data_IF_329677626994
#
_entry.id   IF_329677626994
#
_cell.length_a   1.000
_cell.length_b   1.000
_cell.length_c   1.000
_cell.angle_alpha   90.00
_cell.angle_beta   90.00
_cell.angle_gamma   90.00
#
_symmetry.space_group_name_H-M   'P 1'
#
loop_
_entity.id
_entity.type
_entity.pdbx_description
1 polymer ?
#
# COMPACT_ATOMS: atom_id res chain seq x y z
N UNK A 1 0.14 -28.35 -2.52
CA UNK A 1 1.46 -28.56 -3.33
C UNK A 1 2.72 -29.05 -3.17
N UNK A 2 2.89 -30.25 -4.54
CA UNK A 2 4.36 -30.48 -4.77
C UNK A 2 5.39 -29.59 -4.82
N UNK A 3 6.33 -29.60 -4.40
CA UNK A 3 7.71 -28.97 -4.34
C UNK A 3 8.28 -29.06 -5.80
N UNK A 4 7.88 -30.62 -6.46
CA UNK A 4 8.53 -30.65 -7.40
C UNK A 4 7.84 -29.19 -9.33
N UNK A 5 6.44 -28.90 -8.86
CA UNK A 5 5.67 -28.46 -9.14
C UNK A 5 5.67 -26.62 -8.93
N UNK A 6 7.09 -26.21 -7.57
CA UNK A 6 6.35 -24.93 -7.34
C UNK A 6 7.56 -24.06 -7.72
N UNK A 7 7.19 -23.47 -7.97
CA UNK A 7 8.83 -21.87 -8.19
C UNK A 7 9.29 -21.36 -7.05
N UNK A 8 10.12 -22.15 -6.02
CA UNK A 8 10.59 -21.98 -5.01
C UNK A 8 12.17 -21.97 -5.05
N UNK A 9 12.91 -20.89 -5.13
CA UNK A 9 14.45 -20.84 -5.63
C UNK A 9 15.10 -20.71 -4.68
N UNK A 10 15.44 -21.84 -3.34
CA UNK A 10 16.31 -21.29 -2.37
C UNK A 10 17.62 -21.20 -2.60
N UNK A 11 18.18 -20.78 -2.25
CA UNK A 11 19.91 -20.46 -1.75
C UNK A 11 20.43 -20.32 -0.45
N UNK A 12 21.59 -21.43 -0.81
CA UNK A 12 22.43 -21.40 0.95
C UNK A 12 23.39 -20.37 1.30
N UNK A 13 23.35 -19.53 -0.10
CA UNK A 13 24.78 -18.48 0.46
C UNK A 13 23.71 -16.79 0.47
N UNK A 14 24.51 -16.32 1.71
CA UNK A 14 23.75 -15.22 1.99
C UNK A 14 23.84 -14.15 0.61
N UNK A 15 23.06 -13.49 0.63
CA UNK A 15 22.83 -12.41 -0.63
C UNK A 15 24.03 -11.19 -0.57
N UNK A 16 25.04 -10.77 -0.91
CA UNK A 16 25.72 -9.89 -1.34
C UNK A 16 25.17 -8.27 -0.67
N UNK A 17 25.38 -7.61 0.48
CA UNK A 17 24.77 -6.55 0.55
C UNK A 17 23.29 -6.27 1.82
N UNK A 18 22.64 -8.04 1.96
CA UNK A 18 21.74 -8.04 2.82
C UNK A 18 22.31 -7.97 4.30
N UNK A 19 22.36 -7.14 4.52
CA UNK A 19 22.70 -7.09 6.57
C UNK A 19 21.76 -7.32 7.08
N UNK A 20 20.20 -7.61 7.42
CA UNK A 20 19.09 -7.70 8.29
C UNK A 20 19.08 -9.19 8.41
N UNK A 21 18.86 -9.75 8.81
CA UNK A 21 18.72 -11.25 9.00
C UNK A 21 17.52 -11.74 8.67
N UNK A 22 16.34 -11.13 8.46
CA UNK A 22 14.97 -11.28 7.93
C UNK A 22 15.04 -10.92 6.36
N UNK A 23 16.32 -10.03 5.70
CA UNK A 23 16.02 -10.11 4.39
C UNK A 23 16.59 -11.02 3.93
N UNK A 24 18.03 -11.19 4.70
CA UNK A 24 18.44 -12.80 4.12
C UNK A 24 17.95 -13.93 3.85
N UNK A 25 16.41 -13.76 5.22
CA UNK A 25 16.69 -15.78 4.96
C UNK A 25 14.92 -15.47 3.83
N UNK A 26 14.42 -13.79 3.74
CA UNK A 26 13.59 -13.83 2.71
C UNK A 26 14.12 -14.22 1.34
N UNK A 27 15.35 -13.66 1.01
CA UNK A 27 16.01 -14.03 -0.32
C UNK A 27 16.43 -15.32 -0.28
N UNK A 28 17.04 -16.17 0.47
CA UNK A 28 17.61 -17.53 0.48
C UNK A 28 16.28 -18.48 0.66
N UNK A 29 15.10 -18.23 1.61
CA UNK A 29 13.80 -19.19 0.92
C UNK A 29 13.69 -18.84 -0.32
N UNK A 30 13.73 -17.90 -1.33
CA UNK A 30 13.10 -17.99 -2.56
C UNK A 30 11.83 -17.35 -2.34
N UNK A 31 11.13 -16.30 -1.68
CA UNK A 31 10.35 -15.18 -1.46
C UNK A 31 10.17 -14.25 -1.93
N UNK A 32 11.45 -13.45 -1.58
CA UNK A 32 11.28 -12.28 -2.90
C UNK A 32 12.78 -12.25 -4.01
N UNK A 33 12.87 -11.02 -4.64
CA UNK A 33 13.92 -11.11 -5.66
C UNK A 33 14.16 -9.68 -5.24
N UNK A 34 15.64 -9.26 -5.18
CA UNK A 34 15.43 -7.64 -4.79
C UNK A 34 15.56 -7.24 -6.71
N UNK A 35 15.14 -6.58 -6.92
CA UNK A 35 15.39 -5.67 -8.25
C UNK A 35 16.70 -4.55 -8.25
N UNK A 36 16.28 -3.60 -7.41
CA UNK A 36 17.16 -2.92 -7.13
C UNK A 36 16.89 -2.01 -5.46
N UNK A 37 17.77 -1.35 -5.23
CA UNK A 37 17.38 -1.00 -3.97
C UNK A 37 16.10 -0.59 -3.27
N UNK A 38 15.74 -1.33 -2.29
CA UNK A 38 14.16 -1.15 -1.96
C UNK A 38 12.93 -1.71 -2.88
N UNK A 39 13.45 -2.37 -3.94
CA UNK A 39 12.38 -2.63 -5.42
C UNK A 39 12.28 -4.44 -5.19
N UNK A 40 11.47 -5.15 -4.75
CA UNK A 40 11.42 -6.43 -4.59
C UNK A 40 10.07 -6.57 -5.75
N UNK A 41 10.64 -7.85 -6.08
CA UNK A 41 9.45 -8.76 -7.00
C UNK A 41 9.27 -10.03 -5.65
N UNK A 42 8.28 -10.48 -5.46
CA UNK A 42 7.54 -11.31 -4.91
C UNK A 42 7.21 -12.14 -5.36
N UNK A 43 7.99 -13.70 -5.22
CA UNK A 43 8.08 -14.61 -5.63
C UNK A 43 7.14 -15.79 -5.00
N UNK A 44 6.41 -16.53 -5.39
CA UNK A 44 4.92 -17.65 -5.35
C UNK A 44 5.00 -17.97 -4.25
N UNK A 45 5.70 -18.15 -3.24
CA UNK A 45 5.49 -18.35 -1.92
C UNK A 45 5.49 -17.11 -0.81
N UNK A 46 6.55 -15.98 -1.36
CA UNK A 46 6.53 -14.82 -0.33
C UNK A 46 4.78 -14.14 -0.62
N UNK A 47 4.21 -14.19 -1.97
CA UNK A 47 3.16 -13.77 -2.37
C UNK A 47 1.82 -14.56 -1.65
N UNK A 48 2.37 -15.51 -1.53
CA UNK A 48 0.96 -16.31 -0.65
C UNK A 48 1.40 -15.88 0.67
N UNK A 49 2.66 -15.51 1.08
CA UNK A 49 2.04 -15.18 2.34
C UNK A 49 1.74 -13.71 3.01
N UNK A 50 2.08 -12.78 1.98
CA UNK A 50 1.34 -11.33 1.75
C UNK A 50 0.63 -11.43 1.62
N UNK A 51 -0.59 -12.59 0.70
CA UNK A 51 -1.92 -12.47 0.67
C UNK A 51 -2.73 -12.95 1.90
N UNK A 52 -2.20 -13.57 2.39
CA UNK A 52 -2.19 -14.33 3.85
C UNK A 52 -2.75 -12.70 4.79
N UNK A 53 -1.40 -12.52 5.10
CA UNK A 53 -1.75 -10.93 5.79
C UNK A 53 -2.43 -10.15 5.41
N UNK A 54 -2.56 -9.82 4.93
CA UNK A 54 -3.99 -9.20 3.70
C UNK A 54 -5.23 -9.24 3.75
N UNK A 55 -5.45 -11.05 3.92
CA UNK A 55 -6.59 -11.47 4.34
C UNK A 55 -7.24 -11.37 5.73
N UNK A 56 -6.03 -11.64 6.38
CA UNK A 56 -6.21 -10.98 8.03
C UNK A 56 -6.56 -9.62 8.51
N UNK A 57 -6.01 -8.98 7.98
CA UNK A 57 -5.85 -7.29 7.91
C UNK A 57 -7.67 -7.01 7.50
N UNK A 58 -7.77 -7.36 6.48
CA UNK A 58 -9.53 -7.03 5.96
C UNK A 58 -10.51 -8.19 7.13
N UNK A 59 -10.00 -8.71 7.07
CA UNK A 59 -10.81 -9.59 8.00
C UNK A 59 -10.99 -8.70 8.98
N UNK A 60 -10.09 -8.05 10.19
CA UNK A 60 -9.82 -7.23 11.33
C UNK A 60 -11.07 -6.62 10.86
N UNK A 61 -10.48 -4.91 9.51
CA UNK A 61 -11.13 -4.10 9.59
C UNK A 61 -12.63 -4.00 9.15
N UNK A 62 -12.68 -5.12 8.49
CA UNK A 62 -14.31 -5.40 8.04
C UNK A 62 -14.96 -5.75 9.12
N UNK A 63 -14.42 -6.77 10.10
CA UNK A 63 -15.01 -7.10 11.57
C UNK A 63 -15.23 -5.54 12.65
N UNK A 64 -14.17 -4.54 12.09
CA UNK A 64 -14.79 -2.98 13.30
C UNK A 64 -15.35 -2.55 12.18
N UNK A 65 -15.64 -2.94 11.40
CA UNK A 65 -17.02 -1.75 10.46
C UNK A 65 -16.62 -1.37 9.11
N UNK A 66 -15.30 -1.34 9.20
CA UNK A 66 -14.57 -0.50 7.82
C UNK A 66 -15.17 -0.84 6.70
N UNK A 67 -14.75 -0.09 5.56
CA UNK A 67 -15.78 -0.48 4.38
C UNK A 67 -14.49 -0.36 3.30
N UNK A 68 -13.80 -1.49 2.75
CA UNK A 68 -12.67 -1.18 1.91
C UNK A 68 -13.36 -0.77 0.69
N UNK A 69 -12.41 0.11 0.06
CA UNK A 69 -12.28 0.66 -1.00
C UNK A 69 -11.12 0.96 -2.18
N UNK A 70 -10.76 0.58 -3.28
CA UNK A 70 -9.63 0.88 -3.95
C UNK A 70 -9.50 2.38 -4.43
N UNK A 71 -8.03 2.93 -4.05
CA UNK A 71 -7.83 3.97 -4.58
C UNK A 71 -6.81 4.24 -5.63
N UNK A 72 -6.90 4.98 -6.86
CA UNK A 72 -5.79 5.52 -7.82
C UNK A 72 -4.14 5.76 -6.89
N UNK A 73 -2.94 4.89 -7.38
CA UNK A 73 -1.74 5.20 -6.99
C UNK A 73 -1.77 6.65 -7.64
N UNK A 74 -1.86 6.96 -8.90
CA UNK A 74 -1.55 8.16 -9.47
C UNK A 74 -2.78 9.11 -8.85
N UNK A 75 -2.26 10.05 -8.75
CA UNK A 75 -3.49 11.38 -7.67
C UNK A 75 -3.04 12.57 -8.44
N UNK A 76 -3.71 13.73 -8.58
CA UNK A 76 -3.71 14.77 -9.03
C UNK A 76 -2.57 15.26 -8.19
N UNK A 77 -1.63 16.48 -8.55
CA UNK A 77 -1.29 17.76 -7.50
C UNK A 77 -1.74 18.65 -6.98
N UNK A 78 -3.33 18.53 -7.25
CA UNK A 78 -4.13 19.85 -7.19
C UNK A 78 -4.40 19.45 -5.53
N UNK A 79 -4.48 18.02 -5.25
CA UNK A 79 -4.72 17.59 -3.43
C UNK A 79 -4.02 18.20 -3.14
N UNK A 80 -2.91 17.78 -3.54
CA UNK A 80 -1.80 18.19 -2.48
C UNK A 80 -1.20 19.34 -2.46
N UNK A 81 -1.49 20.48 -3.18
CA UNK A 81 -1.46 21.82 -3.12
C UNK A 81 -2.37 22.06 -2.35
N UNK A 82 -3.51 21.78 -2.34
CA UNK A 82 -4.78 22.31 -1.57
C UNK A 82 -4.22 22.35 -0.01
N UNK A 83 -3.78 20.69 0.46
CA UNK A 83 -3.32 20.56 1.18
C UNK A 83 -1.94 21.23 1.95
N UNK A 84 -1.06 21.55 0.74
CA UNK A 84 -0.20 22.29 1.12
C UNK A 84 1.21 21.63 1.51
N UNK A 85 0.78 19.75 1.11
CA UNK A 85 1.76 19.40 1.48
C UNK A 85 2.62 19.09 -0.01
N UNK A 86 2.08 19.25 -1.34
CA UNK A 86 2.94 19.40 -1.96
C UNK A 86 4.75 19.74 -2.25
N UNK A 87 4.78 20.83 -1.72
CA UNK A 87 6.16 21.44 -1.41
C UNK A 87 6.57 20.69 -0.20
N UNK A 88 6.30 20.41 0.94
CA UNK A 88 6.48 19.99 2.01
C UNK A 88 6.98 19.03 2.06
N UNK A 89 7.23 17.81 0.86
CA UNK A 89 6.91 16.72 0.97
C UNK A 89 8.62 16.44 0.38
N UNK A 90 9.02 17.34 -0.86
CA UNK A 90 10.39 17.64 -0.80
C UNK A 90 10.61 16.33 -2.19
N UNK A 91 11.59 16.22 -2.18
CA UNK A 91 12.45 15.41 -3.39
C UNK A 91 11.97 13.79 -3.06
N UNK A 92 11.87 13.74 -2.01
CA UNK A 92 10.86 11.49 -2.04
C UNK A 92 9.99 11.89 -2.59
N UNK A 93 9.31 12.61 -3.10
CA UNK A 93 7.93 12.57 -3.88
C UNK A 93 8.21 12.38 -5.12
N UNK A 94 7.30 11.57 -5.95
CA UNK A 94 7.45 11.21 -7.17
C UNK A 94 6.83 11.53 -8.21
N UNK A 95 7.04 13.13 -8.91
CA UNK A 95 6.46 14.10 -9.66
C UNK A 95 6.41 13.41 -11.10
N UNK A 96 5.05 13.35 -11.69
CA UNK A 96 5.10 12.78 -13.06
C UNK A 96 4.71 13.70 -14.16
N UNK A 97 4.73 14.24 -15.43
CA UNK A 97 3.90 14.99 -15.95
C UNK A 97 3.45 13.93 -17.13
N UNK A 98 2.33 13.98 -17.51
CA UNK A 98 1.73 13.19 -18.55
C UNK A 98 1.75 13.75 -20.44
N UNK A 99 1.38 13.10 -21.14
CA UNK A 99 1.51 14.12 -22.35
C UNK A 99 0.08 14.93 -22.73
N UNK A 100 -0.24 15.39 -21.70
CA UNK A 100 -1.16 16.60 -21.73
C UNK A 100 -0.69 17.40 -20.87
N UNK A 101 0.53 17.57 -20.00
CA UNK A 101 1.05 18.36 -19.45
C UNK A 101 0.15 18.46 -17.63
N UNK A 102 -0.48 17.34 -17.54
CA UNK A 102 -1.01 17.00 -16.47
C UNK A 102 0.34 16.61 -15.62
N UNK A 103 -0.20 17.48 -14.14
CA UNK A 103 0.71 17.29 -13.18
C UNK A 103 0.50 16.41 -11.70
N UNK A 104 0.69 15.21 -12.58
CA UNK A 104 0.48 14.10 -11.21
C UNK A 104 1.48 13.44 -10.54
N UNK A 105 1.13 12.84 -9.13
CA UNK A 105 2.15 12.78 -8.36
C UNK A 105 1.89 10.69 -8.26
N UNK A 106 3.44 10.16 -7.54
CA UNK A 106 3.19 8.63 -7.29
C UNK A 106 2.84 9.06 -5.84
N UNK A 107 1.50 8.83 -5.69
CA UNK A 107 0.71 8.92 -4.05
C UNK A 107 1.83 8.25 -2.86
N UNK A 108 2.44 9.02 -2.14
CA UNK A 108 3.22 8.17 -1.49
C UNK A 108 1.92 7.62 -0.19
N UNK A 109 1.16 8.25 0.03
CA UNK A 109 -0.12 7.84 1.41
C UNK A 109 -1.52 8.58 0.61
N UNK A 110 -2.33 8.39 1.23
CA UNK A 110 -4.08 8.64 0.58
C UNK A 110 -4.94 9.54 1.53
N UNK A 111 -4.36 10.33 2.29
CA UNK A 111 -5.28 11.26 3.30
C UNK A 111 -6.09 11.92 2.47
N UNK A 112 -5.23 12.78 1.49
CA UNK A 112 -5.85 13.70 0.65
C UNK A 112 -7.05 13.36 -0.17
N UNK A 113 -6.84 11.88 -1.12
CA UNK A 113 -7.41 11.18 -1.91
C UNK A 113 -8.61 10.72 -0.81
N UNK A 114 -8.79 10.24 0.37
CA UNK A 114 -10.22 9.89 0.77
C UNK A 114 -10.69 11.32 1.33
N UNK A 115 -10.08 11.99 1.52
CA UNK A 115 -10.92 13.73 2.20
C UNK A 115 -11.63 14.16 0.98
N UNK A 116 -11.22 14.46 -0.29
CA UNK A 116 -11.69 14.05 -1.39
C UNK A 116 -12.95 13.37 -1.73
N UNK A 117 -12.94 11.98 -1.63
CA UNK A 117 -13.78 11.53 -1.98
C UNK A 117 -15.26 11.36 -0.69
N UNK A 118 -14.63 11.73 0.56
CA UNK A 118 -15.65 12.36 1.80
C UNK A 118 -16.24 13.77 1.50
N UNK A 119 -15.42 14.38 1.04
CA UNK A 119 -16.03 16.09 0.51
C UNK A 119 -17.31 15.93 -0.81
N UNK A 120 -16.55 14.85 -1.33
CA UNK A 120 -17.63 14.57 -2.76
C UNK A 120 -19.00 14.53 -2.31
N UNK A 121 -19.19 13.22 -1.83
CA UNK A 121 -20.05 12.29 -1.80
C UNK A 121 -21.41 12.65 -0.37
N UNK A 122 -20.13 12.71 0.76
CA UNK A 122 -20.56 13.10 2.23
C UNK A 122 -21.45 14.59 2.10
N UNK A 123 -22.83 14.71 2.05
CA UNK A 123 -23.51 16.25 2.02
C UNK A 123 -24.26 16.39 3.03
N UNK A 124 -24.24 14.65 3.79
CA UNK A 124 -25.56 14.83 5.08
C UNK A 124 -25.06 14.74 5.69
N UNK A 125 -25.70 15.52 7.34
CA UNK A 125 -25.35 15.20 8.86
C UNK A 125 -25.45 13.92 8.72
N UNK A 126 -26.60 13.20 8.12
CA UNK A 126 -26.67 11.97 8.38
C UNK A 126 -25.78 10.46 8.52
N UNK A 127 -24.92 11.27 7.55
CA UNK A 127 -23.57 10.36 7.37
C UNK A 127 -22.32 10.33 8.27
N UNK A 128 -22.13 11.35 8.47
CA UNK A 128 -21.68 11.72 9.89
C UNK A 128 -21.31 12.21 11.34
N UNK A 129 -22.92 12.19 11.33
CA UNK A 129 -23.77 11.65 12.37
C UNK A 129 -23.17 10.37 13.92
N UNK A 130 -22.24 10.61 14.21
CA UNK A 130 -22.32 9.50 15.21
C UNK A 130 -23.10 9.70 16.07
N UNK A 131 -23.86 9.14 17.00
CA UNK A 131 -24.73 8.70 18.07
C UNK A 131 -24.09 8.11 18.94
N UNK A 132 -23.50 9.01 19.91
CA UNK A 132 -22.55 8.35 21.35
C UNK A 132 -23.48 7.42 22.11
N UNK A 133 -24.87 7.23 21.86
CA UNK A 133 -25.72 6.08 22.57
C UNK A 133 -25.93 4.88 21.63
N UNK A 134 -25.55 4.99 20.74
CA UNK A 134 -25.42 3.03 19.86
C UNK A 134 -24.63 2.50 20.19
N UNK A 135 -23.71 2.68 21.04
CA UNK A 135 -22.86 1.68 21.87
C UNK A 135 -23.24 0.46 22.76
N UNK A 136 -24.30 1.09 22.95
CA UNK A 136 -25.17 -0.01 24.37
C UNK A 136 -26.11 -1.01 23.72
N UNK A 137 -25.52 -2.07 24.55
CA UNK A 137 -26.05 -3.34 24.47
C UNK A 137 -26.04 -4.42 23.06
#
# INVERSE_FOLDING_TARGET
MYWSKSFIPTSKENPSGAKIPSHQLLIRAGMIKQESAGIYSWLPLGFKVLKNIESIVREEQEAAGAVEILMPTLQSSDLWIESGRYEGYGEEMLRISDRHDADLIYGPTNEEQITEIFRSYIKSVSYTHLRAHETAY
#
